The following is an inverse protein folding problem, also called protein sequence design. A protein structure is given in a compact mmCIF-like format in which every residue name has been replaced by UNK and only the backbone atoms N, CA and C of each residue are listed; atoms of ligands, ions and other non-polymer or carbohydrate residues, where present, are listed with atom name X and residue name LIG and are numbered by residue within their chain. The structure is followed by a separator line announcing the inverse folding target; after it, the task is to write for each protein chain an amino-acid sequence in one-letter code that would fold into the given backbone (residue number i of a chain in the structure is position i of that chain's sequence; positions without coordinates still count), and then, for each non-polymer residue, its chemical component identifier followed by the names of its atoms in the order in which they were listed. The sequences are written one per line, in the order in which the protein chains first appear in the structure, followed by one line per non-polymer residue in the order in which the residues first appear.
data_IF_871850324271
#
_entry.id   IF_871850324271
#
_cell.length_a   1.000
_cell.length_b   1.000
_cell.length_c   1.000
_cell.angle_alpha   90.00
_cell.angle_beta   90.00
_cell.angle_gamma   90.00
#
_symmetry.space_group_name_H-M   'P 1'
#
loop_
_entity.id
_entity.type
_entity.pdbx_description
1 polymer ?
#
# COMPACT_ATOMS: atom_id res chain seq x y z
N UNK A 1 6.68 4.94 -30.74
CA UNK A 1 7.47 4.76 -29.44
C UNK A 1 7.00 4.25 -28.90
N UNK A 2 6.98 2.84 -28.40
CA UNK A 2 6.03 1.58 -27.65
C UNK A 2 6.54 1.88 -26.29
N UNK A 3 5.60 2.64 -25.33
CA UNK A 3 5.63 3.64 -24.59
C UNK A 3 4.78 2.20 -23.15
N UNK A 4 4.91 1.08 -23.76
CA UNK A 4 3.63 0.15 -22.81
C UNK A 4 4.67 -0.78 -22.10
N UNK A 5 5.94 -1.30 -22.35
CA UNK A 5 6.10 -2.18 -21.98
C UNK A 5 7.20 -2.09 -21.04
N UNK A 6 7.45 -0.68 -19.74
CA UNK A 6 8.05 -0.56 -18.98
C UNK A 6 7.83 -0.22 -17.23
N UNK A 7 6.53 -0.78 -16.83
CA UNK A 7 5.91 -0.02 -15.72
C UNK A 7 5.51 -1.11 -15.14
N UNK A 8 5.82 -2.55 -15.58
CA UNK A 8 5.65 -3.59 -14.81
C UNK A 8 6.36 -4.48 -13.63
N UNK A 9 6.20 -4.86 -12.66
CA UNK A 9 7.29 -5.53 -11.74
C UNK A 9 7.27 -6.98 -12.20
N UNK A 10 8.44 -7.57 -12.07
CA UNK A 10 9.13 -9.17 -11.99
C UNK A 10 9.44 -9.99 -11.01
N UNK A 11 8.53 -10.80 -10.37
CA UNK A 11 8.79 -10.70 -9.14
C UNK A 11 9.56 -12.23 -9.73
N UNK A 12 11.02 -12.98 -9.41
CA UNK A 12 11.81 -13.80 -9.45
C UNK A 12 12.10 -14.59 -8.43
N UNK A 13 11.06 -15.33 -7.76
CA UNK A 13 11.33 -16.19 -6.34
C UNK A 13 12.66 -17.01 -6.40
N UNK A 14 13.73 -16.98 -5.21
CA UNK A 14 14.75 -17.52 -5.64
C UNK A 14 15.75 -17.13 -6.19
N UNK A 15 16.00 -15.58 -6.65
CA UNK A 15 16.64 -14.97 -7.08
C UNK A 15 17.28 -13.45 -6.87
N UNK A 16 18.87 -13.60 -6.87
CA UNK A 16 18.95 -11.68 -6.48
C UNK A 16 19.25 -11.23 -7.88
N UNK A 17 18.70 -9.85 -8.41
CA UNK A 17 17.50 -9.55 -7.39
C UNK A 17 16.46 -10.14 -8.08
N UNK A 18 15.34 -10.23 -6.53
CA UNK A 18 14.25 -10.82 -6.50
C UNK A 18 13.08 -9.89 -7.28
N UNK A 19 13.60 -8.88 -7.72
CA UNK A 19 12.58 -8.01 -8.24
C UNK A 19 13.21 -7.09 -9.37
N UNK A 20 12.61 -7.12 -10.46
CA UNK A 20 13.26 -6.36 -11.44
C UNK A 20 12.04 -5.64 -12.00
N UNK A 21 12.22 -4.80 -12.87
CA UNK A 21 11.00 -3.60 -12.95
C UNK A 21 10.80 -2.84 -12.70
N UNK A 22 9.38 -1.67 -12.65
CA UNK A 22 9.15 -1.46 -11.95
C UNK A 22 8.73 0.34 -12.45
N UNK A 23 8.51 1.20 -11.50
CA UNK A 23 7.90 2.84 -11.96
C UNK A 23 9.10 3.17 -12.14
N UNK A 24 8.83 3.95 -13.69
CA UNK A 24 9.59 5.31 -14.13
C UNK A 24 9.23 6.68 -13.16
N UNK A 25 10.55 7.00 -12.95
CA UNK A 25 10.56 8.57 -12.50
C UNK A 25 9.65 9.43 -12.82
N UNK A 26 8.67 8.97 -13.50
CA UNK A 26 7.91 10.16 -15.05
C UNK A 26 7.11 11.19 -14.45
N UNK A 27 6.54 10.83 -13.22
CA UNK A 27 5.42 11.55 -12.37
C UNK A 27 6.70 12.93 -12.15
N UNK A 28 7.62 12.55 -11.38
CA UNK A 28 8.31 13.29 -10.74
C UNK A 28 8.99 14.27 -11.91
N UNK A 29 9.68 14.00 -13.01
CA UNK A 29 9.78 14.97 -14.65
C UNK A 29 8.70 15.48 -15.22
N UNK A 30 7.32 15.05 -14.92
CA UNK A 30 6.25 15.65 -15.63
C UNK A 30 6.32 16.98 -14.62
N UNK A 31 6.48 17.55 -13.28
CA UNK A 31 6.61 18.12 -12.39
C UNK A 31 7.21 19.35 -12.41
N UNK A 32 8.27 18.96 -12.90
CA UNK A 32 9.48 19.98 -12.75
C UNK A 32 9.11 21.18 -14.20
N UNK A 33 9.06 22.23 -13.25
CA UNK A 33 9.03 23.63 -14.18
C UNK A 33 7.21 23.87 -14.48
N UNK A 34 6.67 22.61 -13.84
CA UNK A 34 5.19 23.32 -13.24
C UNK A 34 5.15 24.40 -12.48
N UNK A 35 4.24 25.63 -12.96
CA UNK A 35 3.36 25.84 -11.26
C UNK A 35 3.14 24.86 -10.42
N UNK A 36 2.63 25.56 -9.31
CA UNK A 36 2.64 24.59 -7.87
C UNK A 36 0.87 24.66 -7.76
N UNK A 37 -0.14 25.33 -8.56
CA UNK A 37 -1.31 25.28 -8.22
C UNK A 37 -1.73 24.16 -9.16
N UNK A 38 -0.84 23.56 -10.01
CA UNK A 38 -1.59 22.20 -11.33
C UNK A 38 -0.41 20.87 -10.28
N UNK A 39 0.22 20.91 -9.58
CA UNK A 39 0.68 19.69 -9.44
C UNK A 39 -0.29 18.58 -8.77
N UNK A 40 -1.09 18.81 -7.83
CA UNK A 40 -2.24 18.41 -7.15
C UNK A 40 -3.18 17.48 -8.41
N UNK A 41 -3.42 18.27 -9.43
CA UNK A 41 -4.46 18.04 -10.30
C UNK A 41 -3.86 16.69 -11.09
N UNK A 42 -2.64 17.50 -11.45
CA UNK A 42 -1.89 16.44 -12.67
C UNK A 42 -1.20 15.08 -12.12
N UNK A 43 -0.98 14.72 -10.47
CA UNK A 43 -0.69 13.58 -9.67
C UNK A 43 -2.00 13.25 -9.25
N UNK A 44 -3.04 13.53 -9.02
CA UNK A 44 -4.48 13.22 -9.45
C UNK A 44 -5.22 12.33 -10.23
N UNK A 45 -4.69 12.82 -11.35
CA UNK A 45 -4.80 12.59 -12.40
C UNK A 45 -3.99 11.36 -13.26
N UNK A 46 -2.94 11.16 -12.60
CA UNK A 46 -1.87 10.08 -13.12
C UNK A 46 -2.31 9.05 -12.58
N UNK A 47 -2.34 9.28 -11.21
CA UNK A 47 -2.40 8.21 -10.21
C UNK A 47 -4.09 7.40 -9.65
N UNK A 48 -4.45 6.95 -10.68
CA UNK A 48 -5.97 6.95 -10.87
C UNK A 48 -6.27 5.62 -9.99
N UNK A 49 -5.69 4.94 -9.77
CA UNK A 49 -6.21 3.97 -7.70
C UNK A 49 -5.96 4.84 -6.50
N UNK A 50 -5.16 5.86 -6.42
CA UNK A 50 -4.66 6.57 -5.44
C UNK A 50 -4.47 7.99 -5.78
N UNK A 51 -5.86 8.69 -6.16
CA UNK A 51 -5.17 10.17 -6.98
C UNK A 51 -6.01 10.93 -5.74
N UNK A 52 -6.76 10.61 -4.73
CA UNK A 52 -6.88 11.25 -3.71
C UNK A 52 -5.96 11.35 -2.88
N UNK A 53 -5.34 10.28 -2.84
CA UNK A 53 -4.10 10.09 -1.62
C UNK A 53 -2.89 11.09 -1.87
N UNK A 54 -2.81 10.95 -3.67
CA UNK A 54 -1.55 11.82 -4.50
C UNK A 54 -2.24 13.35 -4.11
N UNK A 55 -3.64 14.11 -4.25
CA UNK A 55 -3.45 15.41 -4.13
C UNK A 55 -3.48 15.93 -3.06
N UNK A 56 -3.75 15.23 -1.62
CA UNK A 56 -3.72 15.34 -0.43
C UNK A 56 -2.37 15.74 -0.10
N UNK A 57 -1.02 14.75 -0.44
CA UNK A 57 -0.23 15.25 -0.35
C UNK A 57 0.56 16.14 -1.07
N UNK A 58 0.34 16.22 -2.40
CA UNK A 58 1.00 17.42 -3.11
C UNK A 58 0.54 18.45 -2.63
N UNK A 59 -0.86 18.56 -2.12
CA UNK A 59 -1.18 19.94 -1.62
C UNK A 59 -0.33 20.12 -0.28
N UNK A 60 -0.23 19.45 0.56
CA UNK A 60 0.39 19.51 1.49
C UNK A 60 2.04 20.08 1.64
N UNK A 61 2.49 19.02 0.68
CA UNK A 61 4.31 19.41 0.58
C UNK A 61 4.15 21.31 0.19
N UNK A 62 3.36 21.06 -1.27
CA UNK A 62 3.41 22.88 -1.75
C UNK A 62 3.34 23.51 -0.92
N UNK A 63 2.12 23.44 0.42
CA UNK A 63 1.49 24.21 1.21
C UNK A 63 2.61 24.64 2.41
N UNK A 64 2.99 23.67 2.83
CA UNK A 64 4.17 23.58 3.79
C UNK A 64 5.49 23.93 3.36
N UNK A 65 5.89 23.82 1.83
CA UNK A 65 7.15 24.91 1.41
C UNK A 65 6.91 26.42 1.19
N UNK A 66 5.87 26.85 1.21
CA UNK A 66 5.39 27.99 0.74
C UNK A 66 5.03 28.60 2.01
N UNK A 67 5.82 27.80 3.48
CA UNK A 67 5.36 28.88 4.83
C UNK A 67 3.36 28.68 5.00
N UNK A 68 2.64 28.11 3.94
CA UNK A 68 0.99 28.30 4.63
C UNK A 68 0.83 26.76 5.71
N UNK A 69 -0.62 27.29 5.82
CA UNK A 69 -0.95 25.91 6.80
C UNK A 69 -0.72 24.49 6.11
N UNK A 70 -0.01 23.65 7.02
CA UNK A 70 0.44 22.18 6.14
C UNK A 70 -0.55 20.65 6.82
N UNK A 71 -1.40 20.72 7.33
CA UNK A 71 -2.24 20.11 7.87
C UNK A 71 -3.42 19.54 6.83
N UNK A 72 -3.95 18.70 7.48
CA UNK A 72 -5.27 18.09 6.40
C UNK A 72 -6.28 18.87 6.71
N UNK A 73 -6.98 19.20 5.91
CA UNK A 73 -8.60 19.32 6.62
C UNK A 73 -9.43 18.43 6.61
N UNK A 74 -10.14 18.17 7.67
CA UNK A 74 -11.57 17.41 7.60
C UNK A 74 -12.05 16.23 6.57
N UNK A 75 -12.43 17.22 5.73
CA UNK A 75 -12.70 16.74 4.15
C UNK A 75 -11.59 15.87 3.37
N UNK A 76 -10.44 16.17 3.22
CA UNK A 76 -9.15 15.55 3.13
C UNK A 76 -9.50 14.10 3.32
N UNK A 77 -9.41 14.03 4.71
CA UNK A 77 -9.21 12.91 5.69
C UNK A 77 -10.08 12.16 5.70
N UNK A 78 -11.91 12.68 4.90
CA UNK A 78 -12.62 11.76 4.73
C UNK A 78 -12.61 10.98 3.46
N UNK A 79 -12.27 11.80 2.41
CA UNK A 79 -12.05 11.54 1.10
C UNK A 79 -11.17 10.49 0.90
N UNK A 80 -9.54 10.76 1.77
CA UNK A 80 -9.03 9.73 1.81
C UNK A 80 -9.18 8.07 2.46
N UNK A 81 -9.99 8.23 3.49
CA UNK A 81 -10.51 7.17 4.22
C UNK A 81 -11.47 6.29 3.15
N UNK A 82 -12.41 7.40 2.81
CA UNK A 82 -13.80 6.76 1.32
C UNK A 82 -12.51 5.92 0.38
N UNK A 83 -11.45 6.34 -0.35
CA UNK A 83 -10.83 6.15 -1.37
C UNK A 83 -9.88 4.83 -1.16
N UNK A 84 -9.43 4.89 0.60
CA UNK A 84 -8.93 4.15 0.57
C UNK A 84 -10.01 2.83 1.19
N UNK A 85 -10.97 2.58 1.86
CA UNK A 85 -12.29 2.08 1.84
C UNK A 85 -12.71 1.16 0.67
N UNK A 86 -12.87 1.89 -0.41
CA UNK A 86 -12.94 1.33 -1.77
C UNK A 86 -11.99 0.38 -2.06
N UNK A 87 -10.16 1.12 -2.31
CA UNK A 87 -9.81 -0.05 -2.86
C UNK A 87 -9.26 -1.19 -2.10
N UNK A 88 -9.47 -1.23 -0.61
CA UNK A 88 -9.24 -2.66 0.30
C UNK A 88 -10.97 -3.40 -0.33
N UNK A 89 -11.83 -2.95 -0.94
CA UNK A 89 -12.97 -3.83 -1.48
C UNK A 89 -12.76 -4.21 -2.91
N UNK A 90 -12.19 -3.48 -3.63
CA UNK A 90 -11.46 -3.88 -4.71
C UNK A 90 -10.14 -4.94 -4.90
N UNK A 91 -9.30 -4.87 -4.03
CA UNK A 91 -8.24 -5.37 -3.63
C UNK A 91 -9.01 -7.01 -3.06
N UNK A 92 -9.62 -6.64 -2.20
CA UNK A 92 -10.32 -8.45 -1.69
C UNK A 92 -11.59 -8.85 -2.68
N UNK A 93 -12.48 -8.28 -3.53
CA UNK A 93 -13.42 -8.43 -4.50
C UNK A 93 -12.96 -9.22 -5.89
N UNK A 94 -12.04 -8.25 -6.17
CA UNK A 94 -11.37 -8.05 -7.55
C UNK A 94 -10.15 -8.41 -7.86
N UNK A 95 -9.34 -8.21 -7.02
CA UNK A 95 -7.37 -8.91 -7.16
C UNK A 95 -7.71 -10.28 -6.08
N UNK A 96 -8.05 -10.68 -5.32
CA UNK A 96 -7.95 -11.81 -4.80
C UNK A 96 -9.08 -13.06 -5.30
N UNK A 97 -9.58 -12.94 -5.97
CA UNK A 97 -10.23 -13.92 -6.92
C UNK A 97 -8.84 -14.94 -7.82
N UNK A 98 -8.44 -13.65 -8.01
CA UNK A 98 -6.95 -13.92 -9.17
C UNK A 98 -5.58 -14.69 -8.58
N UNK A 99 -5.49 -13.90 -7.32
CA UNK A 99 -4.29 -13.58 -6.97
C UNK A 99 -4.27 -14.97 -5.53
N UNK A 100 -5.85 -15.08 -5.10
CA UNK A 100 -5.85 -16.64 -3.89
C UNK A 100 -6.42 -17.78 -4.05
N UNK A 101 -7.61 -17.51 -5.30
CA UNK A 101 -8.04 -18.45 -5.79
C UNK A 101 -7.77 -18.75 -7.02
N UNK A 102 -6.95 -18.33 -7.43
CA UNK A 102 -6.70 -19.28 -8.84
C UNK A 102 -6.98 -20.61 -9.30
N UNK A 103 -7.49 -21.26 -9.85
CA UNK A 103 -7.85 -22.70 -10.63
C UNK A 103 -9.15 -23.14 -9.63
N UNK A 104 -9.80 -22.50 -9.05
CA UNK A 104 -10.68 -23.27 -7.61
C UNK A 104 -12.34 -22.23 -8.06
N UNK A 105 -13.19 -22.67 -8.92
CA UNK A 105 -14.04 -22.31 -9.46
C UNK A 105 -15.18 -22.22 -8.42
N UNK A 106 -15.13 -22.77 -7.18
CA UNK A 106 -16.37 -22.61 -6.06
C UNK A 106 -16.12 -22.30 -5.14
N UNK A 107 -14.96 -21.39 -5.39
CA UNK A 107 -14.51 -20.03 -4.50
C UNK A 107 -14.12 -18.63 -5.00
N UNK A 108 -15.46 -18.03 -5.52
CA UNK A 108 -16.08 -17.04 -6.00
C UNK A 108 -16.80 -15.71 -5.44
N UNK A 109 -16.19 -14.58 -5.51
CA UNK A 109 -16.80 -13.76 -4.60
C UNK A 109 -18.56 -13.49 -4.83
N UNK A 110 -18.88 -13.72 -5.30
CA UNK A 110 -20.46 -13.71 -5.97
C UNK A 110 -20.53 -12.48 -6.91
N UNK A 111 -21.86 -11.70 -6.50
CA UNK A 111 -21.97 -10.95 -7.03
C UNK A 111 -21.73 -9.66 -6.75
N UNK A 112 -20.54 -8.85 -7.36
CA UNK A 112 -20.06 -7.53 -6.94
C UNK A 112 -20.40 -6.47 -7.57
N UNK A 113 -22.09 -6.09 -8.14
CA UNK A 113 -22.41 -5.32 -8.79
C UNK A 113 -23.31 -4.50 -7.72
N UNK A 114 -23.33 -5.27 -6.64
CA UNK A 114 -24.05 -4.80 -5.59
C UNK A 114 -23.59 -4.42 -4.40
N UNK A 115 -22.20 -4.80 -4.51
CA UNK A 115 -21.08 -3.75 -3.30
C UNK A 115 -21.64 -2.54 -3.32
N UNK A 116 -22.38 -1.77 -1.94
CA UNK A 116 -22.73 -0.37 -2.12
C UNK A 116 -21.35 0.76 -2.17
N UNK A 117 -19.75 0.11 -1.82
CA UNK A 117 -18.67 0.68 -1.88
C UNK A 117 -18.23 0.65 -3.15
N UNK A 118 -18.56 0.37 -4.17
CA UNK A 118 -18.36 0.31 -5.20
C UNK A 118 -19.34 1.28 -6.02
N UNK A 119 -20.64 1.60 -5.54
CA UNK A 119 -21.51 2.37 -6.19
C UNK A 119 -21.31 3.59 -6.14
N UNK A 120 -21.69 4.44 -6.71
CA UNK A 120 -21.79 5.91 -6.36
C UNK A 120 -23.21 6.52 -5.70
N UNK A 121 -22.69 7.03 -4.56
CA UNK A 121 -24.06 7.69 -3.88
C UNK A 121 -24.26 6.37 -2.06
N UNK A 122 -23.94 5.49 -2.23
CA UNK A 122 -23.78 4.56 -1.06
C UNK A 122 -23.72 5.40 0.16
N UNK A 123 -24.29 4.99 0.95
CA UNK A 123 -24.35 6.03 2.70
C UNK A 123 -23.28 4.69 3.17
N UNK A 124 -22.75 5.23 4.81
CA UNK A 124 -22.10 4.69 5.35
C UNK A 124 -22.35 3.47 6.44
N UNK A 125 -23.90 3.57 6.72
CA UNK A 125 -25.07 2.62 6.99
C UNK A 125 -25.35 1.34 6.16
N UNK A 126 -25.32 1.09 4.68
CA UNK A 126 -25.78 0.48 3.91
C UNK A 126 -24.13 -0.21 3.48
N UNK A 127 -22.76 0.60 3.62
CA UNK A 127 -21.72 -0.54 3.76
C UNK A 127 -21.80 -1.24 4.57
N UNK A 128 -21.86 -0.44 6.32
CA UNK A 128 -21.27 -1.10 7.37
C UNK A 128 -22.72 -2.35 7.06
N UNK A 129 -23.79 -2.19 6.98
CA UNK A 129 -24.71 -3.33 6.89
C UNK A 129 -24.38 -4.61 6.09
N UNK A 130 -23.66 -3.98 4.84
CA UNK A 130 -23.36 -4.86 3.99
C UNK A 130 -21.68 -5.58 4.02
N UNK A 131 -20.86 -4.88 5.09
CA UNK A 131 -19.77 -5.23 5.61
C UNK A 131 -19.67 -6.53 6.24
N UNK A 132 -20.87 -6.26 7.51
CA UNK A 132 -21.20 -7.36 8.71
C UNK A 132 -21.57 -8.89 7.99
N UNK A 133 -22.76 -8.01 6.84
CA UNK A 133 -23.24 -9.39 6.38
C UNK A 133 -22.31 -10.38 5.28
N UNK A 134 -21.75 -9.21 3.94
CA UNK A 134 -21.23 -9.85 3.06
C UNK A 134 -19.45 -10.44 3.65
N UNK A 135 -19.21 -9.20 3.95
CA UNK A 135 -17.30 -9.96 4.62
C UNK A 135 -17.18 -10.75 5.73
N UNK A 136 -17.38 -10.33 6.72
CA UNK A 136 -17.54 -10.68 8.27
C UNK A 136 -18.58 -11.95 8.38
N UNK A 137 -19.42 -11.82 7.58
CA UNK A 137 -20.33 -13.09 8.16
C UNK A 137 -21.21 -12.86 10.17
N UNK A 138 -20.66 -11.52 10.70
CA UNK A 138 -21.17 -10.74 12.14
C UNK A 138 -21.21 -9.35 12.28
N UNK A 139 -21.16 -9.55 13.45
CA UNK A 139 -20.91 -8.01 13.94
C UNK A 139 -19.76 -7.25 13.57
N UNK A 140 -19.71 -6.31 13.04
CA UNK A 140 -18.35 -5.27 13.08
C UNK A 140 -17.59 -5.46 14.74
N UNK A 141 -18.21 -5.12 14.88
CA UNK A 141 -17.32 -4.85 17.08
C UNK A 141 -17.16 -6.00 17.18
N UNK A 142 -18.15 -7.38 17.39
CA UNK A 142 -17.21 -7.91 17.64
C UNK A 142 -15.89 -8.95 17.15
N UNK A 143 -16.37 -8.76 15.32
CA UNK A 143 -14.75 -9.01 14.34
C UNK A 143 -13.77 -8.29 14.91
N UNK A 144 -13.69 -7.02 15.06
CA UNK A 144 -12.83 -6.31 15.47
C UNK A 144 -12.08 -6.63 16.60
N UNK A 145 -12.93 -7.23 18.07
CA UNK A 145 -12.49 -7.06 19.28
C UNK A 145 -11.79 -8.49 19.28
N UNK A 146 -12.58 -9.71 18.52
CA UNK A 146 -11.49 -10.75 18.17
C UNK A 146 -10.36 -10.84 17.73
N UNK A 147 -10.35 -9.73 16.39
CA UNK A 147 -9.31 -9.17 15.73
C UNK A 147 -8.13 -9.27 16.79
N UNK A 148 -8.45 -8.01 17.64
CA UNK A 148 -7.78 -7.25 18.49
C UNK A 148 -7.13 -8.14 19.63
N UNK A 149 -7.88 -9.17 20.05
CA UNK A 149 -7.38 -9.61 21.44
C UNK A 149 -6.07 -11.00 20.78
N UNK A 150 -6.52 -11.38 19.78
CA UNK A 150 -5.63 -13.03 19.89
C UNK A 150 -5.75 -13.12 17.69
N UNK A 151 -5.18 -11.73 16.93
CA UNK A 151 -5.33 -12.15 15.50
C UNK A 151 -5.24 -13.60 14.54
N UNK A 152 -4.11 -14.05 15.10
CA UNK A 152 -4.06 -15.47 14.80
C UNK A 152 -5.18 -16.70 14.99
N UNK A 153 -4.98 -16.64 16.29
CA UNK A 153 -6.49 -17.75 16.73
C UNK A 153 -7.59 -17.31 16.10
N UNK A 154 -7.87 -15.81 16.52
CA UNK A 154 -9.47 -15.39 16.01
C UNK A 154 -9.41 -15.47 13.74
N UNK A 155 -7.93 -15.18 13.39
CA UNK A 155 -8.51 -14.80 11.99
C UNK A 155 -8.66 -16.86 11.54
N UNK A 156 -7.88 -17.08 12.31
CA UNK A 156 -8.15 -19.06 12.15
C UNK A 156 -9.18 -19.64 12.18
N UNK A 157 -9.94 -19.29 13.87
CA UNK A 157 -11.48 -19.86 13.38
C UNK A 157 -12.30 -19.20 12.74
N UNK A 158 -12.20 -18.15 12.56
CA UNK A 158 -13.26 -17.47 11.71
C UNK A 158 -12.90 -17.76 10.17
N UNK A 159 -12.01 -17.69 9.46
CA UNK A 159 -11.89 -18.25 8.27
C UNK A 159 -12.53 -19.75 7.87
N UNK A 160 -12.04 -20.35 8.75
CA UNK A 160 -12.66 -22.09 8.50
C UNK A 160 -14.03 -22.26 9.15
N UNK A 161 -14.47 -21.57 9.74
CA UNK A 161 -16.20 -21.32 10.18
C UNK A 161 -17.18 -20.40 9.11
N UNK A 162 -16.16 -19.52 9.26
CA UNK A 162 -17.36 -18.28 8.26
C UNK A 162 -17.69 -18.70 6.48
N UNK A 163 -18.64 -18.88 6.08
CA UNK A 163 -19.44 -19.04 4.81
C UNK A 163 -19.36 -17.66 3.74
N UNK A 164 -18.43 -16.74 4.54
CA UNK A 164 -18.00 -15.46 3.03
C UNK A 164 -17.17 -15.48 2.90
N UNK A 165 -17.30 -14.97 1.23
CA UNK A 165 -15.86 -14.54 0.84
C UNK A 165 -14.67 -14.67 0.82
N UNK A 166 -14.60 -13.10 1.50
CA UNK A 166 -13.21 -13.12 2.22
C UNK A 166 -12.93 -14.03 3.15
N UNK A 167 -13.77 -15.01 3.99
CA UNK A 167 -13.24 -15.96 5.01
C UNK A 167 -12.69 -17.15 4.52
N UNK A 168 -13.57 -17.18 3.34
CA UNK A 168 -13.38 -18.63 2.46
C UNK A 168 -11.77 -18.25 1.34
N UNK A 169 -11.78 -17.41 1.24
CA UNK A 169 -10.40 -16.99 -0.31
C UNK A 169 -9.29 -16.97 1.07
N UNK A 170 -9.33 -16.37 2.23
CA UNK A 170 -8.01 -16.65 3.62
C UNK A 170 -7.88 -17.80 4.16
N UNK A 171 -9.01 -18.80 4.35
CA UNK A 171 -8.69 -20.20 4.54
C UNK A 171 -8.08 -20.96 3.00
N UNK A 172 -8.67 -20.80 2.05
CA UNK A 172 -8.08 -21.42 0.80
C UNK A 172 -6.32 -21.47 0.95
N UNK A 173 -6.25 -19.57 0.69
CA UNK A 173 -4.38 -19.49 0.50
C UNK A 173 -3.67 -19.97 2.06
N UNK A 174 -3.98 -20.32 3.06
CA UNK A 174 -3.72 -20.37 4.15
C UNK A 174 -2.38 -20.99 4.20
N UNK A 175 -2.45 -22.04 3.85
CA UNK A 175 -1.27 -23.38 3.67
C UNK A 175 -0.28 -22.57 2.73
N UNK A 176 -0.47 -21.87 1.70
CA UNK A 176 0.67 -20.78 1.05
C UNK A 176 1.32 -19.82 1.58
N UNK A 177 0.37 -19.22 2.37
CA UNK A 177 0.45 -17.73 3.04
C UNK A 177 1.64 -17.65 5.02
N UNK A 178 1.94 -18.81 4.79
CA UNK A 178 2.59 -19.16 6.40
C UNK A 178 4.19 -18.50 6.17
N UNK A 179 4.41 -18.06 5.26
CA UNK A 179 5.91 -17.36 5.36
C UNK A 179 5.87 -16.16 6.37
N UNK A 180 6.65 -16.47 6.96
CA UNK A 180 7.18 -14.97 7.88
C UNK A 180 7.57 -14.16 6.97
N UNK A 181 7.75 -13.20 7.19
CA UNK A 181 8.57 -11.64 6.55
C UNK A 181 8.91 -10.85 7.67
N UNK A 182 10.23 -11.11 8.24
CA UNK A 182 10.59 -10.49 9.60
C UNK A 182 11.04 -9.08 9.23
N UNK A 183 9.95 -8.07 9.63
CA UNK A 183 9.87 -6.40 9.05
C UNK A 183 9.48 -6.16 9.75
N UNK A 184 10.02 -4.51 10.19
CA UNK A 184 9.77 -3.38 11.36
C UNK A 184 8.95 -2.37 10.53
N UNK A 185 7.53 -1.95 11.42
CA UNK A 185 6.85 -1.07 10.94
C UNK A 185 7.64 0.18 10.15
N UNK A 186 7.03 0.67 9.10
CA UNK A 186 7.82 1.94 8.56
C UNK A 186 6.86 3.19 9.23
N UNK A 187 7.51 3.76 10.25
CA UNK A 187 7.27 4.68 10.97
C UNK A 187 7.86 6.19 10.95
N UNK A 188 8.60 6.45 9.77
CA UNK A 188 8.75 8.16 9.86
C UNK A 188 8.12 8.80 10.13
N UNK A 189 7.20 9.15 9.77
CA UNK A 189 5.88 9.85 10.43
C UNK A 189 5.55 10.18 11.92
N UNK A 190 6.08 8.90 12.69
CA UNK A 190 5.62 9.02 14.03
C UNK A 190 6.67 10.34 15.07
N UNK A 191 7.63 10.92 14.34
CA UNK A 191 8.37 11.59 15.17
C UNK A 191 8.97 12.95 14.02
N UNK A 192 9.08 14.55 14.37
CA UNK A 192 9.26 15.48 13.00
C UNK A 192 10.71 15.10 12.90
N UNK A 193 11.65 14.74 13.90
CA UNK A 193 12.79 14.06 13.58
C UNK A 193 13.68 12.91 12.46
N UNK A 194 12.79 12.00 12.50
CA UNK A 194 12.47 11.04 11.52
C UNK A 194 12.17 11.38 10.07
N UNK A 195 10.93 12.42 10.36
CA UNK A 195 10.38 12.85 8.98
C UNK A 195 11.46 13.79 8.13
N UNK A 196 12.56 14.90 8.95
CA UNK A 196 13.27 15.70 8.40
C UNK A 196 14.64 14.88 7.86
N UNK A 197 15.13 13.73 9.16
CA UNK A 197 15.37 12.69 8.08
C UNK A 197 15.36 12.01 6.80
N UNK A 198 14.07 12.06 6.85
CA UNK A 198 13.68 10.91 5.41
C UNK A 198 14.42 12.42 4.53
N UNK A 199 13.08 13.18 4.60
CA UNK A 199 13.66 14.29 3.79
C UNK A 199 15.22 14.78 3.35
N UNK A 200 15.90 14.85 4.08
CA UNK A 200 17.05 15.05 3.28
C UNK A 200 17.84 14.06 2.55
N UNK A 201 17.09 12.65 3.21
CA UNK A 201 17.28 11.69 2.14
C UNK A 201 16.52 11.64 0.56
N UNK A 202 15.56 12.17 0.82
CA UNK A 202 14.97 12.05 -0.17
C UNK A 202 15.18 13.54 -1.29
N UNK A 203 15.94 14.70 -0.53
CA UNK A 203 16.42 15.32 -1.55
C UNK A 203 17.99 15.00 -2.17
N UNK A 204 18.62 14.08 -2.10
CA UNK A 204 20.20 14.31 -2.40
C UNK A 204 20.02 12.15 -3.19
N UNK A 205 19.22 11.57 -2.72
CA UNK A 205 19.74 10.04 -3.26
C UNK A 205 18.48 10.47 -5.22
N UNK A 206 20.27 10.27 -6.04
CA UNK A 206 19.37 10.17 -7.28
C UNK A 206 19.01 8.39 -7.47
N UNK A 207 18.09 8.40 -7.90
CA UNK A 207 17.26 7.08 -8.15
C UNK A 207 16.89 6.44 -6.44
N UNK A 208 15.54 5.73 -7.15
CA UNK A 208 14.50 5.19 -5.83
C UNK A 208 14.76 4.34 -4.57
N UNK A 209 16.70 4.70 -4.59
CA UNK A 209 17.16 4.40 -3.02
C UNK A 209 16.69 4.85 -2.05
N UNK A 210 15.25 4.71 -1.90
CA UNK A 210 15.31 5.88 -0.89
C UNK A 210 15.58 4.69 1.04
N UNK A 211 16.25 3.54 0.65
CA UNK A 211 16.96 2.91 1.79
C UNK A 211 18.08 2.54 1.71
N UNK A 212 18.93 3.21 3.36
CA UNK A 212 20.00 2.93 3.48
C UNK A 212 20.70 1.58 3.34
N UNK A 213 22.26 1.21 2.89
CA UNK A 213 22.53 -0.03 2.86
C UNK A 213 22.08 -1.02 3.61
N UNK A 214 22.84 -0.21 5.22
CA UNK A 214 22.72 -1.14 6.47
C UNK A 214 21.69 -1.28 7.41
N UNK A 215 20.40 -0.51 6.74
CA UNK A 215 19.01 -0.97 7.85
C UNK A 215 18.26 -1.80 7.79
N UNK A 216 17.74 -2.53 9.26
CA UNK A 216 17.05 -3.17 8.84
C UNK A 216 15.61 -3.17 8.38
N UNK A 217 15.18 -3.87 7.10
CA UNK A 217 13.70 -4.64 7.14
C UNK A 217 12.75 -3.23 7.41
N UNK A 218 12.31 -2.54 6.65
CA UNK A 218 11.03 -2.02 7.01
C UNK A 218 10.00 -2.32 6.20
N UNK A 219 8.28 -2.01 6.30
CA UNK A 219 7.89 -1.57 5.39
C UNK A 219 6.47 -0.84 6.12
N UNK A 220 5.41 -0.89 5.21
CA UNK A 220 4.56 -0.16 5.25
C UNK A 220 3.21 -0.43 4.66
N UNK A 221 2.10 -0.65 5.39
CA UNK A 221 0.76 -1.38 4.76
C UNK A 221 -0.14 -1.57 6.10
N UNK A 222 -1.16 -1.98 5.64
CA UNK A 222 -2.58 -1.97 6.61
C UNK A 222 -2.11 -1.98 8.43
N UNK A 223 -1.45 -3.38 8.59
CA UNK A 223 -0.59 -3.46 9.88
C UNK A 223 0.45 -2.26 10.79
N UNK A 224 0.93 -1.35 9.54
CA UNK A 224 1.95 -0.42 10.20
C UNK A 224 1.22 0.68 10.14
N UNK A 225 0.03 1.04 10.28
CA UNK A 225 -0.24 2.35 11.04
C UNK A 225 0.16 3.17 12.24
N UNK A 226 0.18 3.83 12.39
CA UNK A 226 0.84 4.95 13.55
C UNK A 226 -0.38 4.77 14.80
N UNK A 227 -1.92 5.29 14.00
CA UNK A 227 -2.93 4.82 15.30
C UNK A 227 -2.90 2.77 15.51
N UNK A 228 -2.30 2.37 15.01
CA UNK A 228 -2.14 0.43 15.09
C UNK A 228 -1.60 -0.05 15.50
N UNK A 229 -0.18 1.09 16.29
CA UNK A 229 0.84 0.08 16.71
C UNK A 229 1.19 -1.12 17.27
N UNK A 230 0.04 -0.75 18.45
CA UNK A 230 -0.42 -2.24 19.20
C UNK A 230 -0.08 -3.57 19.39
N UNK A 231 -0.59 -3.83 17.85
CA UNK A 231 -0.43 -5.32 17.22
C UNK A 231 1.04 -5.89 17.10
N UNK A 232 1.79 -4.64 16.85
CA UNK A 232 3.31 -4.97 16.66
C UNK A 232 3.80 -6.26 15.65
N UNK A 233 4.42 -7.35 16.79
CA UNK A 233 5.18 -8.50 16.17
C UNK A 233 3.62 -9.70 16.36
N UNK A 234 2.87 -9.34 17.00
CA UNK A 234 2.20 -10.47 16.38
C UNK A 234 1.86 -10.69 14.95
N UNK A 235 1.87 -9.84 13.91
CA UNK A 235 1.53 -10.03 12.19
C UNK A 235 2.81 -9.94 11.45
N UNK A 236 3.60 -11.24 12.16
CA UNK A 236 4.84 -12.11 11.26
C UNK A 236 4.66 -12.45 9.68
N UNK A 237 2.95 -13.11 9.71
CA UNK A 237 3.05 -14.34 8.33
C UNK A 237 2.38 -13.35 7.52
N UNK A 238 2.68 -13.99 6.31
CA UNK A 238 1.71 -13.32 4.97
C UNK A 238 0.24 -13.58 4.88
N UNK A 239 0.12 -14.35 5.92
CA UNK A 239 -1.19 -14.40 6.10
C UNK A 239 -1.87 -13.66 6.98
N UNK A 240 -0.89 -13.44 8.35
CA UNK A 240 -1.79 -12.18 8.80
C UNK A 240 -2.03 -10.83 8.27
N UNK A 241 -0.94 -10.65 7.86
CA UNK A 241 -0.84 -9.34 6.39
C UNK A 241 -2.09 -9.02 6.29
N UNK A 242 -2.67 -10.18 4.77
CA UNK A 242 -3.69 -10.67 4.26
C UNK A 242 -5.32 -9.93 5.95
N UNK A 243 -4.97 -10.89 6.73
CA UNK A 243 -6.07 -10.32 7.86
C UNK A 243 -6.16 -8.78 7.91
N UNK A 244 -5.20 -8.42 8.19
CA UNK A 244 -4.94 -6.75 8.29
C UNK A 244 -5.34 -5.86 7.58
N UNK A 245 -5.79 -6.48 6.21
CA UNK A 245 -6.81 -5.62 5.02
C UNK A 245 -8.51 -5.50 5.41
N UNK A 246 -8.49 -6.64 5.93
CA UNK A 246 -10.15 -7.13 6.61
C UNK A 246 -10.38 -6.08 7.40
N UNK A 247 -9.29 -6.26 8.55
CA UNK A 247 -9.73 -5.47 9.55
C UNK A 247 -9.39 -3.92 9.19
N UNK A 248 -8.35 -3.31 8.60
CA UNK A 248 -8.53 -2.17 8.21
C UNK A 248 -9.74 -1.68 7.41
N UNK A 249 -10.46 -2.61 6.64
CA UNK A 249 -11.91 -2.51 6.11
C UNK A 249 -13.05 -2.24 6.89
N UNK A 250 -12.86 -2.51 8.16
CA UNK A 250 -14.02 -2.67 9.58
C UNK A 250 -13.49 -1.34 9.86
N UNK A 251 -12.08 -1.36 10.54
CA UNK A 251 -11.66 0.06 10.88
C UNK A 251 -12.74 1.49 10.74
N UNK A 252 -12.15 1.28 9.15
CA UNK A 252 -12.63 2.36 8.44
C UNK A 252 -14.04 2.43 8.42
N UNK A 253 -14.80 1.51 8.33
CA UNK A 253 -16.59 1.64 8.68
C UNK A 253 -16.96 1.86 10.01
N UNK A 254 -16.07 1.15 10.83
CA UNK A 254 -16.38 1.60 12.63
C UNK A 254 -16.13 3.14 12.82
N UNK A 255 -15.18 4.02 12.13
CA UNK A 255 -15.18 5.51 12.70
C UNK A 255 -16.49 6.01 12.20
N UNK A 256 -17.05 6.37 13.05
CA UNK A 256 -17.88 7.41 12.60
C UNK A 256 -17.07 9.14 12.85
N UNK A 257 -17.19 9.31 11.42
CA UNK A 257 -16.19 10.82 11.40
C UNK A 257 -16.22 11.81 12.93
N UNK A 258 -16.51 11.94 13.84
CA UNK A 258 -17.30 12.87 14.91
C UNK A 258 -15.39 13.69 15.23
N UNK A 259 -16.07 14.95 15.49
CA UNK A 259 -15.01 16.16 15.86
C UNK A 259 -13.99 15.93 16.10
N UNK A 260 -13.54 14.92 16.90
CA UNK A 260 -12.46 14.57 18.13
C UNK A 260 -11.60 13.76 17.89
N UNK A 261 -11.14 13.65 16.05
CA UNK A 261 -9.54 13.12 15.82
C UNK A 261 -9.64 11.57 16.00
N UNK A 262 -10.63 10.49 15.95
CA UNK A 262 -10.52 9.64 16.51
C UNK A 262 -9.83 8.73 15.02
N UNK A 263 -8.56 7.97 15.42
CA UNK A 263 -7.64 6.75 14.92
C UNK A 263 -7.73 6.75 13.59
N UNK A 264 -8.03 7.21 12.56
CA UNK A 264 -8.12 6.90 11.14
C UNK A 264 -6.95 6.90 10.36
N UNK A 265 -6.51 7.73 9.36
CA UNK A 265 -5.53 7.39 8.83
C UNK A 265 -4.60 8.70 8.78
N UNK A 266 -3.43 8.83 8.90
CA UNK A 266 -2.52 9.64 9.51
C UNK A 266 -1.99 10.77 7.67
N UNK A 267 -2.44 11.86 8.08
CA UNK A 267 -1.44 12.85 6.82
C UNK A 267 -0.79 14.51 7.49
N UNK A 268 0.27 14.58 6.64
CA UNK A 268 0.68 15.66 7.62
C UNK A 268 1.49 16.13 6.27
N UNK A 269 2.20 17.46 6.46
CA UNK A 269 3.68 18.35 6.10
C UNK A 269 4.57 18.82 7.34
N UNK A 270 5.55 18.51 7.01
CA UNK A 270 6.74 19.37 7.57
C UNK A 270 7.92 19.96 6.48
N UNK A 271 7.96 21.55 6.60
CA UNK A 271 9.01 22.19 6.04
C UNK A 271 10.33 21.25 6.41
N UNK A 272 10.87 21.70 5.29
CA UNK A 272 12.63 20.54 5.00
C UNK A 272 13.60 21.67 4.36
N UNK A 273 13.26 23.20 4.46
CA UNK A 273 14.30 23.94 4.41
C UNK A 273 13.68 25.26 3.80
N UNK A 274 14.32 26.15 3.61
CA UNK A 274 13.31 27.22 2.24
C UNK A 274 13.39 26.80 1.28
N UNK A 275 11.78 26.87 0.78
CA UNK A 275 10.95 26.45 -0.39
C UNK A 275 11.38 25.14 -0.62
N UNK A 276 10.81 23.81 0.48
CA UNK A 276 11.28 22.96 0.40
C UNK A 276 10.30 22.13 1.44
N UNK A 277 9.78 21.21 1.42
CA UNK A 277 8.77 20.53 2.36
C UNK A 277 9.01 18.79 1.80
N UNK A 278 8.58 17.97 3.05
CA UNK A 278 7.99 16.53 3.28
C UNK A 278 6.65 16.55 2.94
N UNK A 279 5.97 16.08 2.71
CA UNK A 279 4.73 15.47 3.02
C UNK A 279 4.28 13.78 3.11
N UNK A 280 3.80 13.45 4.04
CA UNK A 280 3.18 12.30 4.03
C UNK A 280 1.42 11.90 3.87
N UNK A 281 0.78 10.77 3.99
CA UNK A 281 -0.84 10.59 4.01
C UNK A 281 -0.20 8.14 3.66
N UNK A 282 -0.76 7.99 5.23
CA UNK A 282 -1.18 6.70 5.25
C UNK A 282 -2.49 6.35 4.25
N UNK A 283 -2.58 5.73 3.38
CA UNK A 283 -3.61 5.21 2.23
C UNK A 283 -3.33 3.24 2.03
N UNK A 284 -4.01 3.28 1.43
CA UNK A 284 -4.69 1.83 1.28
C UNK A 284 -3.07 0.45 1.18
N UNK A 285 -2.60 0.93 0.58
CA UNK A 285 -1.21 0.37 -0.04
C UNK A 285 0.03 0.52 1.52
N UNK A 286 -0.22 1.29 2.37
CA UNK A 286 0.96 1.79 3.20
C UNK A 286 0.79 3.49 2.91
N UNK A 287 2.34 4.13 3.67
CA UNK A 287 2.64 5.09 3.53
C UNK A 287 3.20 5.96 2.42
N UNK A 288 2.12 6.58 2.02
CA UNK A 288 2.84 7.77 0.70
C UNK A 288 3.67 8.29 0.81
N UNK A 289 4.62 9.10 0.91
CA UNK A 289 5.76 10.78 0.88
C UNK A 289 6.07 11.25 -0.31
N UNK A 290 5.50 12.77 -0.32
CA UNK A 290 6.23 13.33 -1.02
C UNK A 290 7.15 14.36 -0.47
N UNK A 291 8.35 14.64 -1.58
CA UNK A 291 9.05 15.86 -1.24
C UNK A 291 9.15 16.69 -1.74
N UNK A 292 9.19 18.04 -2.24
CA UNK A 292 9.22 18.92 -2.81
C UNK A 292 10.07 19.99 -2.59
N UNK A 293 10.60 20.33 -3.67
CA UNK A 293 11.68 21.64 -3.73
C UNK A 293 10.82 22.76 -4.40
N UNK A 294 10.70 23.87 -4.47
CA UNK A 294 10.34 25.07 -4.94
C UNK A 294 11.41 26.10 -5.95
N UNK A 295 11.01 26.68 -6.85
CA UNK A 295 11.68 27.85 -7.08
C UNK A 295 10.87 29.11 -7.30
N UNK A 296 11.36 30.25 -6.53
CA UNK A 296 10.33 31.61 -6.64
C UNK A 296 10.73 32.13 -8.65
N UNK A 297 9.89 32.73 -8.88
CA UNK A 297 10.15 33.20 -10.40
C UNK A 297 9.49 34.81 -10.67
N UNK A 298 9.74 34.82 -11.62
CA UNK A 298 8.76 35.86 -12.18
C UNK A 298 7.06 35.45 -13.04
N UNK A 299 6.88 34.45 -12.61
CA UNK A 299 5.59 33.83 -12.94
C UNK A 299 4.91 33.18 -11.72
N UNK A 300 5.74 33.24 -10.38
CA UNK A 300 5.18 32.90 -9.29
C UNK A 300 6.40 31.41 -8.81
N UNK A 301 5.53 30.90 -7.90
CA UNK A 301 6.44 29.44 -7.27
C UNK A 301 6.44 28.46 -8.76
N UNK A 302 7.37 27.82 -8.55
CA UNK A 302 7.07 26.88 -9.93
C UNK A 302 8.39 25.55 -8.86
N UNK A 303 7.57 24.31 -9.24
CA UNK A 303 8.72 22.85 -8.80
C UNK A 303 9.93 23.28 -9.18
N UNK A 304 10.84 23.30 -8.45
CA UNK A 304 12.15 23.19 -8.60
C UNK A 304 12.62 21.29 -9.44
N UNK A 305 12.42 20.73 -7.68
CA UNK A 305 12.83 19.66 -8.41
C UNK A 305 11.06 18.68 -7.51
N UNK A 306 10.94 17.46 -7.51
CA UNK A 306 9.87 16.80 -6.96
C UNK A 306 10.03 15.33 -6.57
N UNK A 307 9.93 14.40 -5.70
CA UNK A 307 10.27 13.15 -5.37
C UNK A 307 9.38 12.55 -4.76
N UNK A 308 8.73 11.08 -5.17
CA UNK A 308 7.62 10.39 -4.64
C UNK A 308 8.23 9.05 -4.00
N UNK A 309 7.31 8.52 -2.61
CA UNK A 309 7.95 7.58 -2.95
C UNK A 309 6.46 6.76 -2.33
N UNK A 310 6.39 6.13 -3.29
CA UNK A 310 5.03 5.58 -2.98
C UNK A 310 5.25 4.16 -1.86
N UNK A 311 4.18 3.29 -1.63
CA UNK A 311 4.19 1.96 -1.16
C UNK A 311 4.67 0.56 -1.48
N UNK A 312 4.12 0.96 -2.79
CA UNK A 312 4.49 0.12 -3.80
C UNK A 312 5.90 0.24 -4.25
N UNK A 313 6.74 1.29 -4.24
CA UNK A 313 8.14 1.66 -4.35
C UNK A 313 9.60 1.33 -3.01
N UNK A 314 8.70 1.08 -1.86
CA UNK A 314 9.38 0.99 -1.13
C UNK A 314 9.05 -0.36 -0.40
N UNK A 315 8.36 -1.15 -0.63
CA UNK A 315 8.20 -2.53 -0.18
C UNK A 315 8.27 -3.47 -1.42
N UNK A 316 8.52 -2.96 -2.69
CA UNK A 316 8.87 -3.97 -3.51
C UNK A 316 9.95 -3.21 -4.42
N UNK A 317 11.31 -2.27 -3.62
CA UNK A 317 12.22 -2.23 -3.86
C UNK A 317 13.39 -3.37 -3.39
N UNK A 318 14.36 -3.52 -4.22
CA UNK A 318 15.14 -5.18 -4.88
C UNK A 318 15.74 -5.15 -3.15
N UNK A 319 15.67 -3.91 -2.12
CA UNK A 319 15.95 -4.50 -0.61
C UNK A 319 15.17 -4.39 0.35
N UNK A 320 13.77 -4.47 -0.24
CA UNK A 320 12.53 -4.14 0.44
C UNK A 320 11.85 -5.75 0.84
N UNK A 321 10.85 -5.70 1.34
CA UNK A 321 10.51 -6.80 2.36
C UNK A 321 9.99 -7.84 1.49
N UNK A 322 9.66 -7.63 0.39
CA UNK A 322 9.00 -8.51 -1.14
C UNK A 322 10.39 -8.76 -1.48
N UNK A 323 11.03 -8.42 -1.52
CA UNK A 323 12.18 -9.12 -2.42
C UNK A 323 13.24 -9.63 -1.52
N UNK A 324 13.30 -9.34 -0.09
CA UNK A 324 14.36 -10.18 0.58
C UNK A 324 12.95 -11.67 1.03
N UNK A 325 11.95 -11.61 0.91
CA UNK A 325 11.55 -13.03 1.49
C UNK A 325 11.46 -13.96 0.04
N UNK A 326 10.95 -13.07 -1.37
CA UNK A 326 10.94 -13.86 -2.95
C UNK A 326 12.37 -14.74 -2.99
N UNK A 327 13.62 -13.50 -2.14
CA UNK A 327 14.46 -14.84 -2.29
C UNK A 327 14.86 -15.41 -1.78
N UNK A 328 14.34 -15.98 -0.25
CA UNK A 328 14.05 -17.58 0.53
C UNK A 328 13.23 -18.19 -0.49
N UNK A 329 12.83 -18.33 -1.38
CA UNK A 329 11.41 -19.26 -2.12
C UNK A 329 12.55 -19.93 -2.92
N UNK A 330 12.01 -21.06 -3.72
CA UNK A 330 12.86 -21.82 -4.39
C UNK A 330 12.77 -21.49 -5.81
N UNK A 331 14.18 -21.28 -6.43
CA UNK A 331 14.55 -21.24 -8.04
C UNK A 331 13.51 -21.38 -9.04
N UNK A 332 13.11 -22.70 -8.77
CA UNK A 332 12.65 -23.78 -9.68
C UNK A 332 11.10 -23.57 -9.71
N UNK A 333 10.33 -23.62 -11.23
CA UNK A 333 9.08 -23.88 -10.95
C UNK A 333 8.36 -24.67 -10.31
N UNK A 334 7.13 -24.01 -9.32
CA UNK A 334 5.96 -25.23 -9.23
C UNK A 334 5.02 -24.59 -8.54
N UNK A 335 3.91 -25.38 -8.94
CA UNK A 335 2.27 -24.58 -8.54
C UNK A 335 2.55 -24.01 -7.06
N UNK A 336 3.45 -24.86 -5.78
CA UNK A 336 3.38 -24.31 -4.54
C UNK A 336 4.30 -23.09 -4.60
N UNK A 337 4.94 -23.00 -5.59
CA UNK A 337 6.02 -21.77 -5.14
C UNK A 337 5.05 -20.24 -5.85
N UNK A 338 4.55 -20.65 -7.15
CA UNK A 338 4.12 -19.77 -7.95
C UNK A 338 2.82 -19.30 -6.73
N UNK A 339 2.35 -20.06 -6.22
CA UNK A 339 1.06 -19.32 -5.44
C UNK A 339 1.69 -18.76 -4.34
N UNK A 340 2.44 -19.62 -3.38
CA UNK A 340 3.08 -18.56 -2.51
C UNK A 340 3.71 -17.51 -3.02
N UNK A 341 4.54 -17.27 -4.35
CA UNK A 341 4.92 -15.70 -4.71
C UNK A 341 3.38 -14.99 -4.93
N UNK A 342 2.55 -15.46 -5.53
CA UNK A 342 0.83 -14.43 -5.55
C UNK A 342 0.49 -14.02 -4.39
N UNK A 343 0.44 -15.11 -3.53
CA UNK A 343 -0.04 -14.57 -2.31
C UNK A 343 0.73 -13.85 -1.23
N UNK A 344 2.17 -13.75 -1.76
CA UNK A 344 2.87 -12.33 -0.85
C UNK A 344 2.23 -11.34 -2.09
N UNK A 345 2.53 -11.63 -3.43
CA UNK A 345 2.33 -10.32 -3.87
C UNK A 345 0.42 -9.55 -3.69
N UNK A 346 0.02 -10.40 -3.05
CA UNK A 346 -1.37 -9.74 -2.97
C UNK A 346 -1.53 -9.41 -1.44
N UNK A 347 -0.64 -9.94 -0.35
CA UNK A 347 -0.45 -9.21 0.78
C UNK A 347 -0.15 -7.94 1.01
N UNK A 348 1.13 -7.79 0.09
CA UNK A 348 1.49 -6.06 -0.34
C UNK A 348 0.69 -5.46 -1.08
N UNK A 349 -0.13 -5.92 -2.10
CA UNK A 349 -0.95 -5.31 -3.19
C UNK A 349 0.06 -4.49 -3.71
N UNK A 350 0.72 -4.59 -4.95
CA UNK A 350 1.44 -3.35 -5.69
C UNK A 350 0.24 -2.47 -6.43
N UNK A 351 0.51 -1.41 -6.42
CA UNK A 351 -0.25 -0.45 -7.73
C UNK A 351 0.08 -0.84 -9.03
N UNK A 352 0.76 -1.74 -9.01
CA UNK A 352 1.06 -1.98 -10.90
C UNK A 352 0.88 -3.14 -10.95
N UNK A 353 0.49 -3.81 -12.73
CA UNK A 353 0.83 -4.74 -12.96
C UNK A 353 2.13 -5.75 -12.45
N UNK A 354 1.93 -7.08 -12.05
CA UNK A 354 3.36 -7.85 -12.04
C UNK A 354 3.19 -9.39 -12.57
N UNK A 355 4.44 -9.78 -12.98
CA UNK A 355 4.71 -10.71 -12.99
C UNK A 355 5.31 -12.03 -12.34
N UNK A 356 4.75 -13.29 -12.49
CA UNK A 356 5.78 -14.02 -11.33
C UNK A 356 6.67 -15.09 -12.70
N UNK A 357 8.19 -14.55 -12.99
CA UNK A 357 8.80 -14.96 -13.80
C UNK A 357 9.96 -16.19 -12.81
N UNK A 358 9.89 -17.47 -13.67
CA UNK A 358 11.53 -18.43 -12.97
C UNK A 358 12.20 -18.56 -14.38
N UNK A 359 13.44 -19.29 -13.58
CA UNK A 359 14.32 -19.47 -14.79
C UNK A 359 14.06 -21.00 -15.18
N UNK A 360 13.79 -20.45 -16.92
CA UNK A 360 13.99 -21.98 -17.44
C UNK A 360 15.22 -22.51 -17.38
N UNK A 361 15.43 -23.88 -17.32
CA UNK A 361 16.37 -25.10 -17.22
C UNK A 361 17.84 -24.69 -17.75
N UNK A 362 17.36 -23.66 -19.18
CA UNK A 362 18.65 -23.89 -20.14
C UNK A 362 19.08 -22.33 -19.62
N UNK A 363 18.96 -21.76 -18.83
CA UNK A 363 19.28 -20.67 -18.75
C UNK A 363 21.29 -20.59 -17.78
N UNK A 364 20.48 -21.74 -17.02
CA UNK A 364 22.04 -22.03 -16.27
C UNK A 364 23.05 -22.84 -16.92
N UNK A 365 23.41 -23.03 -18.12
CA UNK A 365 24.32 -23.73 -19.31
C UNK A 365 24.80 -22.49 -19.46
N UNK A 366 24.57 -21.49 -19.32
CA UNK A 366 25.58 -20.37 -20.22
C UNK A 366 26.34 -19.59 -19.15
N UNK A 367 25.99 -19.78 -17.71
CA UNK A 367 27.33 -19.42 -17.00
C UNK A 367 28.04 -19.85 -16.77
N UNK A 368 28.52 -21.05 -17.27
CA UNK A 368 29.16 -22.58 -17.17
C UNK A 368 30.19 -22.65 -18.35
N UNK A 369 29.73 -21.94 -19.43
CA UNK A 369 30.56 -21.86 -20.95
C UNK A 369 31.79 -20.68 -20.70
#
# INVERSE_FOLDING_TARGET
MNIASDTSLILHPGRRPAITGGLSGLAERLLVDRHVDTVADVLGRLYALCGVAHRVCATLAVNAALGRVGHAKHEQLRMLADETTREHVRCIWLDWPVRLASGHHAILPGDVSNIPLLRYGSTLDEARYWLERAALGMRLDAWLNGWNEDPAGFLGSWSERCCTWPAKALAYCREHAQENVPCHPLLVHAQPVTLRAQAARMAVLADSTFLAADEPPCETGCWTRLNQTSLGSAIDTVWLRLGCRVAELARLLATVPDRRGTKGLVCGALPAGELRAISWCEMSRGLLMHWVELRDTAHGPMVGDYRIVSPTDWNFHPRGAVARTLERFPASASLSGWKRAAVLAAAYDPCVAYQIGYANKDDARMDHA
#
